data_IF_466224136069
#
_entry.id   IF_466224136069
#
_cell.length_a   1.000
_cell.length_b   1.000
_cell.length_c   1.000
_cell.angle_alpha   90.00
_cell.angle_beta   90.00
_cell.angle_gamma   90.00
#
_symmetry.space_group_name_H-M   'P 1'
#
loop_
_entity.id
_entity.type
_entity.pdbx_description
1 polymer ?
#
# COMPACT_ATOMS: atom_id res chain seq x y z
N UNK A 1 -0.62 0.99 10.73
CA UNK A 1 0.83 0.60 10.73
C UNK A 1 0.78 -1.09 10.33
N UNK A 2 1.76 -1.18 9.69
CA UNK A 2 2.07 -2.63 8.65
C UNK A 2 1.15 -3.77 9.56
N UNK A 3 1.62 -3.89 10.71
CA UNK A 3 1.00 -5.14 11.81
C UNK A 3 -0.31 -4.85 11.71
N UNK A 4 -1.04 -3.47 12.18
CA UNK A 4 -2.33 -3.67 12.13
C UNK A 4 -3.33 -3.65 11.23
N UNK A 5 -3.56 -4.36 10.54
CA UNK A 5 -5.07 -4.72 9.45
C UNK A 5 -5.69 -4.85 9.85
N UNK A 6 -6.31 -5.54 11.27
CA UNK A 6 -7.11 -5.39 12.03
C UNK A 6 -8.31 -4.06 12.43
N UNK A 7 -7.42 -2.96 12.04
CA UNK A 7 -8.17 -2.01 12.69
C UNK A 7 -7.08 -1.64 13.92
N UNK A 8 -7.03 -0.02 14.33
CA UNK A 8 -6.65 0.14 15.59
C UNK A 8 -7.63 0.83 16.64
N UNK A 9 -8.02 -0.02 17.79
CA UNK A 9 -9.23 0.65 18.29
C UNK A 9 -10.29 1.53 18.44
N UNK A 10 -11.19 1.09 17.92
CA UNK A 10 -12.09 2.40 17.99
C UNK A 10 -12.48 4.03 17.95
N UNK A 11 -11.49 4.89 18.20
CA UNK A 11 -11.37 6.15 17.63
C UNK A 11 -10.74 6.57 16.34
N UNK A 12 -10.61 6.06 15.39
CA UNK A 12 -10.35 6.05 14.29
C UNK A 12 -11.49 6.81 13.28
N UNK A 13 -11.22 7.71 12.92
CA UNK A 13 -12.24 8.57 11.77
C UNK A 13 -13.31 9.82 12.91
N UNK A 14 -13.37 9.38 14.35
CA UNK A 14 -13.90 10.21 14.97
C UNK A 14 -13.09 11.43 15.58
N UNK A 15 -12.04 10.66 16.71
CA UNK A 15 -11.41 11.12 17.12
C UNK A 15 -9.89 11.96 16.48
N UNK A 16 -9.59 10.82 15.33
CA UNK A 16 -8.59 11.52 14.51
C UNK A 16 -9.44 11.62 13.11
N UNK A 17 -9.71 12.52 12.84
CA UNK A 17 -10.58 12.87 10.91
C UNK A 17 -9.29 13.19 10.42
N UNK A 18 -9.60 12.70 8.97
CA UNK A 18 -8.25 13.68 7.72
C UNK A 18 -8.82 14.63 7.66
N UNK A 19 -7.35 15.75 7.96
CA UNK A 19 -7.22 17.08 7.71
C UNK A 19 -6.83 17.42 6.22
N UNK A 20 -7.15 18.11 6.17
CA UNK A 20 -6.85 18.91 4.57
C UNK A 20 -5.59 19.24 4.38
N UNK A 21 -4.84 19.19 3.45
CA UNK A 21 -3.39 20.04 3.34
C UNK A 21 -2.56 19.03 3.79
N UNK A 22 -2.92 17.77 3.97
CA UNK A 22 -2.17 16.74 4.36
C UNK A 22 -1.98 15.46 3.91
N UNK A 23 -0.35 15.27 3.87
CA UNK A 23 -0.16 14.03 3.52
C UNK A 23 -0.06 12.54 4.44
N UNK A 24 -0.87 11.43 4.18
CA UNK A 24 -1.06 10.48 4.70
C UNK A 24 -0.19 9.53 4.28
N UNK A 25 0.56 8.81 5.38
CA UNK A 25 1.22 7.33 4.86
C UNK A 25 -0.08 6.25 4.65
N UNK A 26 -0.39 5.58 3.37
CA UNK A 26 -1.14 4.39 3.40
C UNK A 26 -0.63 3.20 3.28
N UNK A 27 -0.32 1.88 4.17
CA UNK A 27 0.21 1.16 4.66
C UNK A 27 -0.72 -0.21 4.97
N UNK A 28 -0.26 -0.97 3.53
CA UNK A 28 -0.97 -1.91 3.62
C UNK A 28 -0.11 -3.47 3.55
N UNK A 29 -0.59 -4.90 4.10
CA UNK A 29 0.07 -5.86 3.21
C UNK A 29 -0.79 -6.98 3.48
N UNK A 30 -0.73 -7.98 2.47
CA UNK A 30 -1.33 -8.79 2.44
C UNK A 30 -0.32 -9.95 2.56
N UNK A 31 -0.91 -11.51 3.76
CA UNK A 31 -0.04 -12.48 3.80
C UNK A 31 -1.08 -13.78 2.93
N UNK A 32 0.11 -13.86 2.17
CA UNK A 32 -0.52 -15.60 1.93
C UNK A 32 0.01 -16.76 2.63
N UNK A 33 -0.61 -17.55 2.04
CA UNK A 33 0.63 -19.16 2.61
C UNK A 33 0.46 -19.91 0.55
N UNK A 34 1.70 -20.21 0.63
CA UNK A 34 2.06 -20.65 -0.25
C UNK A 34 2.49 -21.70 -0.51
N UNK A 35 1.60 -23.44 -0.21
CA UNK A 35 1.60 -24.24 -0.11
C UNK A 35 3.57 -25.11 -0.46
N UNK A 36 3.33 -25.10 -2.06
CA UNK A 36 4.32 -25.36 -3.07
C UNK A 36 5.91 -24.99 -2.21
N UNK A 37 5.84 -23.65 -1.55
CA UNK A 37 7.08 -22.91 -0.87
C UNK A 37 7.21 -23.05 0.70
N UNK A 38 6.23 -23.62 1.18
CA UNK A 38 6.22 -24.41 2.33
C UNK A 38 6.54 -23.27 3.57
N UNK A 39 5.71 -21.92 3.20
CA UNK A 39 6.19 -20.83 3.92
C UNK A 39 4.66 -19.44 3.60
N UNK A 40 4.16 -18.53 4.10
CA UNK A 40 3.86 -17.46 4.50
C UNK A 40 4.70 -16.40 3.39
N UNK A 41 3.85 -15.86 2.50
CA UNK A 41 4.46 -14.61 1.48
C UNK A 41 3.62 -13.53 1.98
N UNK A 42 4.47 -12.84 2.76
CA UNK A 42 3.85 -11.05 3.15
C UNK A 42 4.40 -10.30 1.59
N UNK A 43 3.61 -9.52 1.16
CA UNK A 43 3.98 -8.21 0.48
C UNK A 43 3.24 -6.67 1.67
N UNK A 44 4.26 -6.15 1.39
CA UNK A 44 4.31 -5.04 1.79
C UNK A 44 4.22 -3.88 1.25
N UNK A 45 2.85 -3.09 1.11
CA UNK A 45 2.96 -1.93 -0.16
C UNK A 45 2.72 -0.38 1.12
N UNK A 46 3.31 0.80 0.43
CA UNK A 46 3.25 1.87 0.77
C UNK A 46 3.22 3.13 0.00
N UNK A 47 2.05 3.85 0.10
CA UNK A 47 1.70 4.77 -0.52
C UNK A 47 1.59 6.12 -0.27
N UNK A 48 2.39 7.48 -0.90
CA UNK A 48 1.84 8.57 -0.18
C UNK A 48 0.48 9.08 -0.72
N UNK A 49 -0.24 9.14 0.01
CA UNK A 49 -1.46 9.94 -0.67
C UNK A 49 -2.31 11.40 0.13
N UNK A 50 -2.31 12.05 -0.48
CA UNK A 50 -2.57 13.61 -0.28
C UNK A 50 -4.03 14.03 -0.02
N UNK A 51 -4.35 14.31 0.78
CA UNK A 51 -5.73 15.11 0.92
C UNK A 51 -5.90 16.37 0.85
N UNK A 52 -6.80 17.16 0.11
CA UNK A 52 -6.97 18.39 -0.06
C UNK A 52 -8.28 18.67 -0.23
N UNK A 53 -8.15 20.27 -0.45
CA UNK A 53 -9.86 20.66 -0.68
C UNK A 53 -10.72 20.01 -1.58
N UNK A 54 -9.88 19.20 -2.65
CA UNK A 54 -10.37 18.74 -4.39
C UNK A 54 -10.34 17.15 -3.82
N UNK A 55 -10.33 16.74 -2.59
CA UNK A 55 -10.05 15.15 -2.47
C UNK A 55 -8.96 14.24 -1.96
N UNK A 56 -9.00 13.63 -2.62
CA UNK A 56 -7.35 13.00 -2.22
C UNK A 56 -6.65 12.37 -3.89
N UNK A 57 -5.46 12.26 -3.78
CA UNK A 57 -4.77 11.87 -4.64
C UNK A 57 -3.37 11.33 -4.26
N UNK A 58 -3.17 9.97 -5.00
CA UNK A 58 -1.53 9.49 -5.06
C UNK A 58 -0.67 10.81 -4.88
N UNK A 59 0.56 10.79 -4.36
CA UNK A 59 1.45 11.66 -4.58
C UNK A 59 2.10 11.03 -5.94
N UNK A 60 2.62 10.54 -6.04
CA UNK A 60 3.28 9.93 -7.05
C UNK A 60 2.40 8.67 -8.19
N UNK A 61 1.03 9.04 -8.36
CA UNK A 61 0.21 8.19 -8.95
C UNK A 61 0.26 6.70 -8.06
N UNK A 62 -0.64 5.93 -8.52
CA UNK A 62 -1.36 4.80 -8.15
C UNK A 62 -0.38 3.15 -8.95
N UNK A 63 0.20 2.16 -7.81
CA UNK A 63 0.85 1.51 -8.61
C UNK A 63 -0.68 0.34 -9.09
N UNK A 64 -0.43 0.43 -10.19
CA UNK A 64 -1.59 -0.89 -10.21
C UNK A 64 -0.76 -2.70 -11.16
N UNK A 65 0.62 -2.48 -11.48
CA UNK A 65 0.77 -3.51 -12.08
C UNK A 65 2.29 -4.34 -10.78
N UNK A 66 2.71 -5.35 -11.03
CA UNK A 66 3.88 -5.61 -10.29
C UNK A 66 5.22 -5.38 -11.13
N UNK A 67 5.81 -4.38 -10.47
CA UNK A 67 7.41 -4.33 -10.84
C UNK A 67 8.45 -6.00 -11.12
N UNK A 68 8.00 -6.54 -11.75
CA UNK A 68 8.97 -8.06 -11.88
C UNK A 68 10.55 -7.83 -11.75
N UNK A 69 11.23 -9.05 -11.59
CA UNK A 69 12.56 -9.19 -11.19
C UNK A 69 13.01 -10.72 -11.84
N UNK A 70 13.52 -10.48 -13.30
CA UNK A 70 14.59 -9.25 -13.81
C UNK A 70 13.28 -8.08 -14.46
N UNK A 71 13.29 -6.73 -14.10
CA UNK A 71 12.78 -6.05 -15.56
C UNK A 71 12.47 -6.53 -16.37
N UNK A 72 11.25 -6.73 -16.98
CA UNK A 72 11.36 -7.19 -18.81
C UNK A 72 11.50 -5.86 -18.96
N UNK A 73 12.60 -6.28 -20.05
CA UNK A 73 13.12 -5.24 -21.21
C UNK A 73 12.95 -6.04 -22.73
N UNK A 74 12.27 -5.30 -23.20
CA UNK A 74 11.98 -6.35 -24.62
C UNK A 74 13.08 -6.43 -25.43
N UNK A 75 14.29 -6.01 -25.30
CA UNK A 75 15.84 -6.09 -25.58
C UNK A 75 16.49 -7.44 -25.19
N UNK A 76 16.15 -7.49 -23.78
CA UNK A 76 16.31 -8.94 -22.83
C UNK A 76 16.28 -9.73 -22.95
N UNK A 77 15.44 -10.10 -23.83
CA UNK A 77 14.79 -11.45 -24.12
C UNK A 77 13.71 -12.14 -22.68
N UNK A 78 13.06 -13.10 -22.85
CA UNK A 78 12.57 -13.64 -22.17
C UNK A 78 13.59 -15.02 -21.63
#
# INVERSE_FOLDING_TARGET
>A
MWDSQGGVMKDDGENYPLNPNTVYAIELNATVNIPEWKRDIRIMLEEAGFFGEKGFRYVNGRQSELLLIPRVNEHLGN
#
